data_IF_543437456166
#
_entry.id   IF_543437456166
#
_cell.length_a   1.000
_cell.length_b   1.000
_cell.length_c   1.000
_cell.angle_alpha   90.00
_cell.angle_beta   90.00
_cell.angle_gamma   90.00
#
_symmetry.space_group_name_H-M   'P 1'
#
loop_
_entity.id
_entity.type
_entity.pdbx_description
1 polymer ?
#
# COMPACT_ATOMS: atom_id res chain seq x y z
N UNK A 1 -5.06 37.59 21.98
CA UNK A 1 -6.53 37.14 21.21
C UNK A 1 -6.18 36.89 19.52
N UNK A 2 -4.80 35.63 18.94
CA UNK A 2 -4.47 35.38 17.79
C UNK A 2 -5.22 35.77 16.39
N UNK A 3 -5.38 36.25 15.91
CA UNK A 3 -6.19 36.26 14.82
C UNK A 3 -5.59 34.80 13.61
N UNK A 4 -6.55 34.48 13.40
CA UNK A 4 -6.51 33.34 12.66
C UNK A 4 -6.11 33.73 11.10
N UNK A 5 -5.18 33.77 10.23
CA UNK A 5 -5.49 34.08 8.64
C UNK A 5 -6.49 33.06 7.99
N UNK A 6 -6.97 33.90 7.17
CA UNK A 6 -8.20 33.37 6.59
C UNK A 6 -7.79 32.03 5.58
N UNK A 7 -6.07 31.83 5.16
CA UNK A 7 -5.86 30.20 4.69
C UNK A 7 -5.69 29.23 5.96
N UNK A 8 -5.57 29.60 6.85
CA UNK A 8 -5.99 28.62 8.36
C UNK A 8 -7.23 28.64 8.73
N UNK A 9 -8.29 29.49 8.33
CA UNK A 9 -9.71 28.93 8.94
C UNK A 9 -10.64 28.36 7.31
N UNK A 10 -9.63 28.07 6.14
CA UNK A 10 -10.14 27.58 4.86
C UNK A 10 -9.71 26.38 5.33
N UNK A 11 -8.16 25.86 5.72
CA UNK A 11 -7.92 24.80 6.13
C UNK A 11 -8.53 23.68 7.23
N UNK A 12 -8.61 24.81 8.31
CA UNK A 12 -9.64 24.29 9.61
C UNK A 12 -11.28 24.12 9.18
N UNK A 13 -11.59 24.76 8.11
CA UNK A 13 -13.04 24.60 7.42
C UNK A 13 -13.06 22.93 5.95
N UNK A 14 -12.15 22.77 6.06
CA UNK A 14 -11.77 21.50 4.95
C UNK A 14 -11.75 20.90 5.91
N UNK A 15 -10.99 20.77 7.37
CA UNK A 15 -10.25 19.60 8.05
C UNK A 15 -11.75 19.36 8.57
N UNK A 16 -12.90 19.70 9.03
CA UNK A 16 -13.97 19.59 9.97
C UNK A 16 -15.12 19.28 9.13
N UNK A 17 -14.92 19.09 7.28
CA UNK A 17 -16.16 18.63 6.58
C UNK A 17 -15.81 16.96 6.41
N UNK A 18 -14.25 16.32 6.89
CA UNK A 18 -14.12 15.04 6.30
C UNK A 18 -14.47 13.78 7.16
N UNK A 19 -15.92 13.76 6.99
CA UNK A 19 -16.30 12.40 7.52
C UNK A 19 -15.31 11.61 7.66
N UNK A 20 -14.68 10.53 8.38
CA UNK A 20 -14.37 9.61 7.91
C UNK A 20 -14.51 8.39 7.29
N UNK A 21 -14.88 8.41 5.90
CA UNK A 21 -15.73 7.53 5.06
C UNK A 21 -15.54 6.00 5.98
N UNK A 22 -16.66 5.54 5.91
CA UNK A 22 -17.17 4.30 6.85
C UNK A 22 -16.81 2.85 5.51
N UNK A 23 -16.36 3.26 4.36
CA UNK A 23 -15.96 2.24 3.36
C UNK A 23 -14.71 1.62 3.29
N UNK A 24 -14.95 0.49 3.44
CA UNK A 24 -13.42 0.03 3.03
C UNK A 24 -12.88 0.20 1.24
N UNK A 25 -11.68 0.74 1.02
CA UNK A 25 -11.33 1.63 0.02
C UNK A 25 -11.08 0.10 -1.06
N UNK A 26 -11.49 -0.20 -1.74
CA UNK A 26 -11.09 -1.79 -2.87
C UNK A 26 -10.28 -0.56 -3.63
N UNK A 27 -9.14 -0.88 -4.56
CA UNK A 27 -8.15 -0.70 -5.36
C UNK A 27 -8.44 -1.01 -6.55
N UNK A 28 -7.98 -0.50 -7.68
CA UNK A 28 -8.38 -0.59 -9.10
C UNK A 28 -7.07 -1.30 -9.70
N UNK A 29 -5.64 -0.86 -9.45
CA UNK A 29 -4.75 -0.53 -10.07
C UNK A 29 -3.87 -2.38 -10.10
N UNK A 30 -3.77 -2.35 -11.53
CA UNK A 30 -3.49 -3.74 -12.19
C UNK A 30 -2.45 -3.78 -12.24
N UNK A 31 -1.14 -2.71 -11.87
CA UNK A 31 0.32 -3.31 -12.40
C UNK A 31 0.73 -3.86 -11.15
N UNK A 32 1.70 -5.06 -11.58
CA UNK A 32 1.90 -6.25 -10.88
C UNK A 32 3.76 -5.73 -10.44
N UNK A 33 4.47 -5.02 -10.82
CA UNK A 33 5.06 -4.28 -10.32
C UNK A 33 4.82 -2.92 -9.77
N UNK A 34 5.21 -2.64 -8.63
CA UNK A 34 4.82 -1.45 -8.27
C UNK A 34 5.75 -0.80 -7.18
N UNK A 35 6.38 0.06 -7.33
CA UNK A 35 7.15 0.70 -6.13
C UNK A 35 6.44 0.96 -4.50
N UNK A 36 7.31 1.01 -3.69
CA UNK A 36 6.31 1.25 -2.26
C UNK A 36 6.52 2.91 -2.40
N UNK A 37 5.12 3.32 -2.30
CA UNK A 37 4.86 5.00 -1.87
C UNK A 37 5.06 5.83 -0.42
N UNK A 38 5.68 6.68 -0.66
CA UNK A 38 4.96 7.33 0.69
C UNK A 38 3.96 8.03 0.64
N UNK A 39 2.53 7.83 0.97
CA UNK A 39 1.28 8.71 0.58
C UNK A 39 1.32 9.24 1.56
N UNK A 40 1.15 10.28 1.87
CA UNK A 40 1.02 11.42 2.73
C UNK A 40 -0.17 12.28 2.42
N UNK A 41 -1.51 11.96 1.33
CA UNK A 41 -2.77 12.87 1.17
C UNK A 41 -3.96 10.83 1.17
N UNK A 42 -4.89 11.60 1.12
CA UNK A 42 -6.18 10.78 0.69
C UNK A 42 -5.93 9.65 -0.23
N UNK A 43 -6.02 8.40 0.42
CA UNK A 43 -6.46 7.56 -0.65
C UNK A 43 -6.70 7.20 -2.35
N UNK A 44 -5.95 6.95 -3.01
CA UNK A 44 -6.66 7.15 -4.70
C UNK A 44 -6.83 5.53 -4.69
N UNK A 45 -8.05 5.11 -5.35
CA UNK A 45 -7.72 3.81 -5.16
C UNK A 45 -7.20 3.14 -6.76
N UNK A 46 -7.22 4.28 -7.42
CA UNK A 46 -6.42 4.09 -8.93
C UNK A 46 -4.88 3.63 -8.71
N UNK A 47 -4.34 4.22 -7.43
CA UNK A 47 -2.95 3.61 -7.09
C UNK A 47 -2.68 2.59 -6.25
N UNK A 48 -3.71 2.18 -5.80
CA UNK A 48 -3.79 0.75 -4.74
C UNK A 48 -3.94 -0.79 -6.07
N UNK A 49 -3.84 -1.92 -5.68
CA UNK A 49 -3.79 -3.28 -6.19
C UNK A 49 -4.99 -3.97 -5.06
N UNK A 50 -6.05 -4.44 -5.80
CA UNK A 50 -7.09 -5.18 -5.47
C UNK A 50 -6.09 -6.40 -5.03
N UNK A 51 -7.04 -7.05 -4.15
CA UNK A 51 -6.55 -8.34 -3.65
C UNK A 51 -6.33 -9.54 -4.46
N UNK A 52 -6.60 -9.81 -5.94
CA UNK A 52 -6.10 -10.83 -6.64
C UNK A 52 -4.86 -10.29 -7.48
N UNK A 53 -4.38 -8.91 -7.84
CA UNK A 53 -3.89 -8.33 -8.18
C UNK A 53 -2.43 -8.75 -7.48
N UNK A 54 -2.88 -8.43 -6.11
CA UNK A 54 -1.39 -8.61 -4.74
C UNK A 54 -0.92 -10.24 -5.09
N UNK A 55 -2.31 -10.87 -4.70
CA UNK A 55 -1.76 -12.53 -5.41
C UNK A 55 -0.70 -12.77 -6.21
N UNK A 56 -0.81 -12.25 -7.82
CA UNK A 56 -0.21 -12.30 -8.84
C UNK A 56 1.48 -11.85 -8.76
N UNK A 57 1.01 -10.37 -8.03
CA UNK A 57 2.31 -9.59 -7.84
C UNK A 57 3.21 -10.76 -7.01
N UNK A 58 2.74 -11.06 -5.92
CA UNK A 58 3.51 -11.92 -4.49
C UNK A 58 3.64 -12.79 -5.67
N UNK A 59 3.14 -14.37 -6.67
CA UNK A 59 3.60 -15.03 -7.45
C UNK A 59 4.60 -14.52 -8.34
N UNK A 60 4.34 -13.48 -8.85
CA UNK A 60 5.89 -13.02 -9.57
C UNK A 60 7.04 -12.28 -8.85
N UNK A 61 7.28 -11.88 -7.98
CA UNK A 61 7.80 -11.30 -7.17
C UNK A 61 9.01 -12.70 -6.94
N UNK A 62 8.15 -14.02 -6.35
CA UNK A 62 8.78 -14.98 -5.90
C UNK A 62 9.66 -16.15 -7.10
N UNK A 63 9.03 -15.63 -8.27
CA UNK A 63 9.76 -16.11 -10.03
C UNK A 63 10.55 -15.47 -10.13
N UNK A 64 10.81 -14.46 -9.75
CA UNK A 64 12.30 -13.38 -10.28
C UNK A 64 13.16 -13.88 -9.51
N UNK A 65 13.19 -13.72 -7.81
CA UNK A 65 13.67 -14.37 -6.74
C UNK A 65 14.39 -15.37 -7.31
N UNK A 66 13.28 -16.64 -7.35
CA UNK A 66 13.88 -17.76 -7.66
C UNK A 66 14.89 -18.13 -8.35
N UNK A 67 14.28 -17.19 -10.07
CA UNK A 67 15.79 -17.31 -10.95
C UNK A 67 16.84 -16.34 -11.11
N UNK A 68 16.72 -15.92 -9.56
CA UNK A 68 17.78 -14.97 -9.49
C UNK A 68 17.94 -13.74 -10.27
N UNK A 69 16.64 -13.65 -10.63
CA UNK A 69 16.60 -12.39 -11.73
C UNK A 69 16.91 -10.84 -10.77
N UNK A 70 16.69 -10.46 -9.91
CA UNK A 70 16.26 -9.85 -8.71
C UNK A 70 17.10 -9.90 -7.44
N UNK A 71 17.54 -8.44 -7.33
CA UNK A 71 18.18 -8.63 -5.65
C UNK A 71 17.36 -8.38 -4.53
N UNK A 72 17.51 -8.53 -3.40
CA UNK A 72 16.71 -8.03 -2.03
C UNK A 72 16.39 -7.14 -1.80
N UNK A 73 17.21 -6.15 -2.14
CA UNK A 73 16.77 -4.56 -2.40
C UNK A 73 15.19 -4.50 -2.92
N UNK A 74 14.85 -4.99 -4.38
CA UNK A 74 14.03 -4.64 -5.24
C UNK A 74 12.97 -5.44 -4.07
N UNK A 75 13.42 -6.58 -3.60
CA UNK A 75 12.16 -7.74 -3.19
C UNK A 75 11.95 -7.01 -2.32
N UNK A 76 12.83 -6.33 -1.24
CA UNK A 76 11.96 -5.51 0.00
C UNK A 76 11.09 -4.16 -0.59
N UNK A 77 11.50 -4.07 -1.71
CA UNK A 77 10.94 -2.52 -2.11
C UNK A 77 8.74 -3.10 -2.77
N UNK A 78 9.06 -4.27 -3.22
CA UNK A 78 7.93 -4.94 -3.54
C UNK A 78 7.11 -5.30 -2.50
N UNK A 79 7.85 -6.03 -1.70
CA UNK A 79 6.59 -6.49 -0.30
C UNK A 79 6.47 -5.41 0.10
N UNK A 80 6.96 -4.12 0.21
CA UNK A 80 6.35 -2.78 1.15
C UNK A 80 5.02 -2.17 0.34
N UNK A 81 5.06 -2.60 -1.28
CA UNK A 81 4.25 -1.47 -2.07
C UNK A 81 3.31 -2.91 -1.34
N UNK A 82 3.13 -4.37 -1.62
CA UNK A 82 2.08 -5.17 -1.64
C UNK A 82 1.45 -4.48 -0.11
N UNK A 83 2.11 -4.41 1.44
CA UNK A 83 2.08 -4.25 2.54
C UNK A 83 1.16 -3.13 2.47
N UNK A 84 1.72 -1.99 2.43
CA UNK A 84 0.88 -0.62 2.01
C UNK A 84 -0.45 -1.26 1.50
N UNK A 85 -0.27 -1.53 0.36
CA UNK A 85 -1.94 -2.17 -0.95
C UNK A 85 -2.80 -2.73 0.33
N UNK A 86 -2.15 -3.55 0.88
CA UNK A 86 -3.25 -4.65 1.99
C UNK A 86 -3.58 -3.71 3.17
N UNK A 87 -2.58 -2.82 3.74
CA UNK A 87 -3.30 -1.66 4.48
C UNK A 87 -4.09 -0.92 4.49
N UNK A 88 -4.28 -0.52 3.49
CA UNK A 88 -4.68 0.77 3.12
C UNK A 88 -6.56 0.53 2.56
N UNK A 89 -6.71 -1.47 2.30
CA UNK A 89 -7.55 -1.47 1.98
C UNK A 89 -8.15 -2.69 2.73
N UNK A 90 -7.28 -2.21 4.51
CA UNK A 90 -7.35 -3.51 5.30
C UNK A 90 -7.53 -5.15 5.48
N UNK A 91 -7.12 -5.45 4.46
CA UNK A 91 -6.84 -7.24 3.81
C UNK A 91 -5.70 -7.38 5.32
N UNK A 92 -6.78 -8.07 6.16
CA UNK A 92 -6.50 -8.97 6.98
C UNK A 92 -7.08 -10.75 7.10
N UNK A 93 -6.29 -11.58 5.98
CA UNK A 93 -6.86 -12.58 5.93
C UNK A 93 -5.35 -13.39 5.89
N UNK A 94 -5.67 -15.20 5.39
CA UNK A 94 -4.21 -15.91 5.37
C UNK A 94 -3.34 -14.86 4.05
N UNK A 95 -4.19 -14.62 3.17
CA UNK A 95 -2.93 -13.51 1.70
C UNK A 95 -2.37 -13.16 2.81
N UNK A 96 -2.38 -12.10 3.84
CA UNK A 96 -1.80 -11.08 4.69
C UNK A 96 -1.01 -11.79 5.27
N UNK A 97 -1.11 -12.91 5.92
CA UNK A 97 0.05 -13.75 6.36
C UNK A 97 0.71 -14.49 5.79
N UNK A 98 0.64 -15.01 4.66
CA UNK A 98 1.55 -15.39 3.70
C UNK A 98 2.52 -14.55 3.24
N UNK A 99 2.36 -13.04 3.17
CA UNK A 99 2.96 -12.14 2.69
C UNK A 99 4.15 -11.74 3.59
N UNK A 100 3.84 -11.71 5.01
CA UNK A 100 4.53 -11.50 6.18
C UNK A 100 5.48 -12.43 6.20
N UNK A 101 4.84 -14.08 6.50
CA UNK A 101 6.13 -14.98 6.00
C UNK A 101 7.07 -15.46 5.13
N UNK A 102 5.97 -14.61 3.86
CA UNK A 102 7.21 -15.41 2.72
C UNK A 102 8.21 -13.91 3.21
N UNK A 103 8.20 -12.76 3.15
CA UNK A 103 8.98 -11.46 3.32
C UNK A 103 10.08 -12.22 4.30
N UNK A 104 9.79 -12.42 5.66
CA UNK A 104 10.54 -12.85 6.38
C UNK A 104 11.83 -13.95 6.57
N UNK A 105 10.97 -15.12 5.46
CA UNK A 105 12.31 -16.05 5.44
C UNK A 105 12.84 -15.70 4.20
N UNK A 106 12.40 -14.63 3.27
CA UNK A 106 13.52 -14.50 2.25
C UNK A 106 14.58 -13.32 2.72
N UNK A 107 13.91 -12.95 4.01
CA UNK A 107 14.94 -11.97 4.49
C UNK A 107 16.23 -12.25 5.58
N UNK A 108 15.77 -14.02 5.90
CA UNK A 108 17.57 -14.91 6.53
C UNK A 108 17.40 -15.41 5.25
N UNK A 109 17.17 -15.24 4.25
CA UNK A 109 18.49 -16.00 3.18
C UNK A 109 19.42 -15.48 2.35
#
# INVERSE_FOLDING_TARGET
>A
KVFKSKYQQKKERLAKNVKPSKEIIVGTCTTLEKTFYRQVSEPDPRLIRPEWVLRKSLKMILQKWKRNEVDYVYVCNQFKSIRQDMTMQRIKNDFTVKVYETHARLALE
#
